data_IF_087582065107
#
_entry.id   IF_087582065107
#
_cell.length_a   1.000
_cell.length_b   1.000
_cell.length_c   1.000
_cell.angle_alpha   90.00
_cell.angle_beta   90.00
_cell.angle_gamma   90.00
#
_symmetry.space_group_name_H-M   'P 1'
#
loop_
_entity.id
_entity.type
_entity.pdbx_description
1 polymer ?
#
# COMPACT_ATOMS: atom_id res chain seq x y z
N UNK A 1 -12.74 -3.50 -8.21
CA UNK A 1 -12.94 -2.01 -7.95
C UNK A 1 -13.33 -1.28 -6.32
N UNK A 2 -14.36 -2.33 -5.68
CA UNK A 2 -14.96 -2.19 -3.95
C UNK A 2 -13.66 -2.15 -3.55
N UNK A 3 -12.62 -3.40 -3.12
CA UNK A 3 -11.77 -3.44 -2.54
C UNK A 3 -10.36 -2.54 -2.65
N UNK A 4 -10.56 -1.53 -3.94
CA UNK A 4 -9.90 -0.52 -4.07
C UNK A 4 -10.04 0.89 -3.39
N UNK A 5 -11.55 1.20 -3.56
CA UNK A 5 -11.94 2.16 -2.97
C UNK A 5 -11.74 2.05 -0.98
N UNK A 6 -12.01 1.16 -0.88
CA UNK A 6 -12.17 0.35 0.25
C UNK A 6 -10.39 0.82 0.94
N UNK A 7 -9.63 0.16 0.45
CA UNK A 7 -8.12 0.53 0.44
C UNK A 7 -7.53 1.69 0.83
N UNK A 8 -8.06 2.27 -0.52
CA UNK A 8 -7.72 3.98 -0.34
C UNK A 8 -8.40 4.40 0.60
N UNK A 9 -9.48 4.37 1.52
CA UNK A 9 -10.12 5.11 2.27
C UNK A 9 -9.58 4.68 3.76
N UNK A 10 -8.60 3.14 3.91
CA UNK A 10 -8.15 2.91 5.37
C UNK A 10 -6.81 3.57 5.11
N UNK A 11 -5.96 4.27 4.05
CA UNK A 11 -4.93 4.75 4.33
C UNK A 11 -5.12 6.41 5.43
N UNK A 12 -5.84 6.88 4.59
CA UNK A 12 -6.32 8.10 5.63
C UNK A 12 -6.93 8.36 7.18
N UNK A 13 -7.35 7.21 7.30
CA UNK A 13 -7.30 6.83 8.60
C UNK A 13 -6.21 6.21 9.97
N UNK A 14 -5.54 5.05 8.81
CA UNK A 14 -4.29 5.05 9.33
C UNK A 14 -3.76 6.28 9.99
N UNK A 15 -3.04 7.26 9.27
CA UNK A 15 -2.47 8.45 8.89
C UNK A 15 -3.07 9.21 10.30
N UNK A 16 -4.02 9.47 10.08
CA UNK A 16 -4.82 10.23 11.02
C UNK A 16 -4.64 9.80 12.51
N UNK A 17 -4.66 8.44 12.75
CA UNK A 17 -4.83 7.96 13.99
C UNK A 17 -3.23 8.24 14.66
N UNK A 18 -2.57 7.75 13.98
CA UNK A 18 -0.65 7.92 14.35
C UNK A 18 -0.48 9.64 14.24
N UNK A 19 -1.15 10.51 13.62
CA UNK A 19 -0.81 11.89 13.93
C UNK A 19 -1.27 12.29 15.07
N UNK A 20 -2.60 12.03 15.38
CA UNK A 20 -2.90 11.90 17.15
C UNK A 20 -1.92 11.40 17.59
N UNK A 21 -2.01 10.10 17.48
CA UNK A 21 -0.59 9.16 18.35
C UNK A 21 0.69 10.66 18.76
N UNK A 22 1.28 10.58 17.66
CA UNK A 22 2.48 12.08 17.72
C UNK A 22 2.79 13.00 17.88
N UNK A 23 1.23 13.56 17.44
CA UNK A 23 1.84 14.90 17.24
C UNK A 23 0.25 15.60 18.65
N UNK A 24 -0.27 14.78 18.75
CA UNK A 24 -1.07 16.03 20.08
C UNK A 24 -1.07 14.33 21.25
N UNK A 25 0.16 13.57 21.53
CA UNK A 25 -0.42 12.66 22.94
C UNK A 25 -1.52 11.81 22.83
N UNK A 26 -2.55 11.92 21.63
CA UNK A 26 -3.80 11.53 22.02
C UNK A 26 -4.24 9.81 21.78
N UNK A 27 -3.95 9.26 22.77
CA UNK A 27 -4.53 7.76 22.53
C UNK A 27 -6.08 7.40 22.37
N UNK A 28 -6.74 7.04 20.95
CA UNK A 28 -7.89 6.56 20.50
C UNK A 28 -8.03 5.48 21.38
N UNK A 29 -9.55 5.63 21.92
CA UNK A 29 -10.16 4.44 22.48
C UNK A 29 -10.09 3.44 20.87
N UNK A 30 -10.76 2.50 21.23
CA UNK A 30 -10.92 1.55 20.27
C UNK A 30 -12.35 1.58 19.35
N UNK A 31 -13.03 2.28 20.37
CA UNK A 31 -14.69 2.58 19.97
C UNK A 31 -14.10 3.40 18.94
N UNK A 32 -13.76 4.79 18.88
CA UNK A 32 -13.60 5.53 18.47
C UNK A 32 -12.81 5.43 17.26
N UNK A 33 -11.92 4.81 17.72
CA UNK A 33 -10.96 3.97 16.10
C UNK A 33 -12.14 3.40 15.16
N UNK A 34 -12.90 2.65 15.65
CA UNK A 34 -14.12 1.93 14.79
C UNK A 34 -14.77 3.03 14.09
N UNK A 35 -15.58 3.75 15.16
CA UNK A 35 -16.00 5.00 14.70
C UNK A 35 -15.51 5.43 13.62
N UNK A 36 -14.21 6.03 13.43
CA UNK A 36 -13.69 6.66 12.46
C UNK A 36 -13.45 6.19 11.10
N UNK A 37 -13.37 4.63 11.28
CA UNK A 37 -12.84 3.47 10.14
C UNK A 37 -14.36 3.41 9.33
N UNK A 38 -15.20 3.21 10.19
CA UNK A 38 -16.71 3.20 9.85
C UNK A 38 -17.05 4.55 9.05
N UNK A 39 -16.84 5.52 9.39
CA UNK A 39 -17.17 6.69 8.53
C UNK A 39 -16.53 6.62 7.65
N UNK A 40 -15.24 6.76 7.26
CA UNK A 40 -14.41 6.59 6.05
C UNK A 40 -14.68 6.08 5.02
N UNK A 41 -15.41 4.82 5.20
CA UNK A 41 -16.31 3.56 4.27
C UNK A 41 -17.39 4.14 4.33
N UNK A 42 -17.96 4.50 4.40
CA UNK A 42 -19.84 4.51 4.19
C UNK A 42 -18.83 5.12 2.76
N UNK A 43 -18.74 5.98 2.41
CA UNK A 43 -18.39 6.61 0.95
C UNK A 43 -17.95 6.07 0.04
N UNK A 44 -16.66 5.10 0.24
CA UNK A 44 -15.97 4.19 -0.78
C UNK A 44 -17.12 2.97 -0.92
N UNK A 45 -17.68 2.45 -0.01
CA UNK A 45 -18.81 1.34 -0.06
C UNK A 45 -19.60 1.74 -1.13
N UNK A 46 -20.25 2.90 -0.60
CA UNK A 46 -21.25 3.40 -1.57
C UNK A 46 -20.78 4.08 -3.10
N UNK A 47 -19.84 3.86 -3.61
CA UNK A 47 -19.24 4.39 -4.89
C UNK A 47 -18.94 2.94 -5.44
N UNK A 48 -18.04 1.71 -4.53
CA UNK A 48 -18.49 0.71 -5.00
C UNK A 48 -19.55 -0.11 -5.32
N UNK A 49 -20.82 -0.20 -4.67
CA UNK A 49 -21.67 -0.29 -4.92
C UNK A 49 -22.80 0.14 -6.05
N UNK A 50 -22.26 1.66 -6.38
CA UNK A 50 -22.82 2.34 -7.82
C UNK A 50 -22.08 1.63 -8.55
N UNK A 51 -20.69 1.27 -8.48
CA UNK A 51 -19.93 0.93 -9.66
C UNK A 51 -20.12 -0.54 -9.96
N UNK A 52 -20.94 -1.34 -8.96
CA UNK A 52 -21.06 -2.74 -8.98
C UNK A 52 -22.50 -2.43 -10.03
N UNK A 53 -23.58 -1.87 -9.78
CA UNK A 53 -24.68 -1.73 -10.84
C UNK A 53 -24.55 -1.07 -11.83
N UNK A 54 -23.64 0.03 -12.31
CA UNK A 54 -23.07 0.76 -13.36
C UNK A 54 -22.18 -0.24 -14.33
N UNK A 55 -21.72 -0.95 -14.01
CA UNK A 55 -20.93 -2.01 -14.54
C UNK A 55 -22.00 -3.35 -14.76
N UNK A 56 -23.51 -2.88 -15.19
CA UNK A 56 -23.91 -4.19 -15.97
C UNK A 56 -23.46 -4.41 -17.50
N UNK A 57 -23.29 -5.94 -18.10
CA UNK A 57 -22.97 -5.28 -19.31
C UNK A 57 -24.33 -4.96 -20.11
N UNK A 58 -24.07 -3.95 -21.17
CA UNK A 58 -24.94 -3.35 -21.87
C UNK A 58 -25.81 -4.07 -22.52
N UNK A 59 -26.89 -4.18 -23.23
CA UNK A 59 -27.87 -4.80 -23.57
C UNK A 59 -27.47 -5.01 -25.11
N UNK A 60 -26.74 -4.50 -25.56
CA UNK A 60 -25.62 -4.91 -27.04
C UNK A 60 -24.34 -5.83 -26.26
N UNK A 61 -24.16 -5.60 -25.65
CA UNK A 61 -22.76 -6.68 -24.79
C UNK A 61 -23.67 -7.94 -24.75
N UNK A 62 -24.44 -8.09 -23.85
CA UNK A 62 -25.95 -9.39 -24.01
C UNK A 62 -26.46 -9.76 -25.19
N UNK A 63 -26.26 -9.14 -26.10
CA UNK A 63 -26.45 -9.68 -27.49
C UNK A 63 -25.75 -9.89 -27.85
N UNK A 64 -24.40 -9.68 -28.14
CA UNK A 64 -23.29 -9.75 -29.57
C UNK A 64 -22.48 -10.43 -28.34
N UNK A 65 -22.49 -10.95 -26.99
CA UNK A 65 -21.63 -11.68 -26.58
C UNK A 65 -21.54 -13.40 -27.02
N UNK A 66 -22.48 -13.78 -27.56
CA UNK A 66 -22.37 -15.34 -27.98
C UNK A 66 -22.28 -15.08 -29.16
N UNK A 67 -22.12 -14.25 -30.50
CA UNK A 67 -21.07 -14.05 -31.15
C UNK A 67 -20.04 -13.61 -31.03
N UNK A 68 -20.01 -13.30 -30.02
CA UNK A 68 -18.44 -12.94 -29.95
C UNK A 68 -17.46 -14.44 -29.02
N UNK A 69 -17.98 -15.31 -28.30
CA UNK A 69 -17.91 -15.90 -27.90
C UNK A 69 -17.45 -17.11 -29.11
N UNK A 70 -17.97 -17.31 -29.63
CA UNK A 70 -18.37 -18.37 -30.79
C UNK A 70 -17.04 -17.34 -32.15
N UNK A 71 -17.09 -16.53 -32.03
CA UNK A 71 -15.83 -16.00 -33.39
C UNK A 71 -14.31 -16.30 -33.09
N UNK A 72 -13.81 -16.90 -34.39
CA UNK A 72 -12.10 -17.48 -34.07
C UNK A 72 -11.40 -16.26 -33.16
N UNK A 73 -11.99 -15.41 -33.15
CA UNK A 73 -11.37 -14.45 -33.12
C UNK A 73 -10.93 -14.26 -31.22
N UNK A 74 -11.64 -14.71 -30.44
CA UNK A 74 -11.60 -15.20 -28.85
C UNK A 74 -10.62 -16.70 -28.95
N UNK A 75 -10.07 -17.39 -30.19
CA UNK A 75 -8.97 -18.69 -29.98
C UNK A 75 -7.71 -17.52 -30.37
N UNK A 76 -7.66 -16.20 -30.76
CA UNK A 76 -6.40 -15.54 -30.68
C UNK A 76 -6.29 -15.79 -29.01
N UNK A 77 -5.24 -15.89 -28.58
CA UNK A 77 -4.76 -15.44 -27.01
C UNK A 77 -4.58 -14.03 -26.92
N UNK A 78 -4.30 -13.29 -27.85
CA UNK A 78 -3.75 -11.89 -27.46
C UNK A 78 -4.84 -10.97 -27.46
N UNK A 79 -6.21 -11.53 -27.92
CA UNK A 79 -7.78 -10.29 -27.86
C UNK A 79 -7.78 -10.42 -26.36
N UNK A 80 -7.89 -8.99 -26.10
CA UNK A 80 -8.66 -8.45 -24.89
C UNK A 80 -9.92 -7.81 -25.04
N UNK A 81 -11.03 -8.10 -24.52
CA UNK A 81 -11.97 -7.84 -24.09
C UNK A 81 -12.43 -6.60 -23.33
N UNK A 82 -12.22 -5.80 -23.66
CA UNK A 82 -12.87 -4.86 -23.53
C UNK A 82 -14.37 -4.29 -23.30
N UNK A 83 -14.76 -4.22 -21.60
CA UNK A 83 -16.04 -3.87 -21.67
C UNK A 83 -16.50 -2.59 -22.05
N UNK A 84 -17.36 -2.75 -22.90
CA UNK A 84 -17.92 -1.15 -23.04
C UNK A 84 -19.06 -0.86 -22.33
N UNK A 85 -18.55 0.40 -21.28
CA UNK A 85 -19.43 0.68 -20.60
C UNK A 85 -20.76 1.07 -20.87
N UNK A 86 -22.04 0.46 -20.97
CA UNK A 86 -22.93 1.81 -21.43
C UNK A 86 -23.01 2.99 -21.43
N UNK A 87 -23.53 3.28 -22.10
CA UNK A 87 -23.33 5.37 -22.33
C UNK A 87 -24.61 5.32 -21.14
N UNK A 88 -24.54 5.46 -19.72
CA UNK A 88 -25.32 5.66 -19.09
C UNK A 88 -24.69 6.62 -18.53
N UNK A 89 -25.36 8.63 -18.49
CA UNK A 89 -24.83 9.81 -17.97
C UNK A 89 -24.19 9.74 -16.37
N UNK A 90 -25.01 8.36 -15.10
CA UNK A 90 -24.37 8.50 -14.08
C UNK A 90 -23.13 7.54 -14.03
N UNK A 91 -22.63 7.05 -14.95
CA UNK A 91 -21.08 6.51 -15.07
C UNK A 91 -19.94 7.57 -14.67
N UNK A 92 -19.66 8.81 -15.70
CA UNK A 92 -18.92 9.94 -15.69
C UNK A 92 -19.26 10.59 -14.15
N UNK A 93 -20.18 11.17 -13.93
CA UNK A 93 -20.58 10.99 -12.32
C UNK A 93 -19.92 10.43 -11.17
N UNK A 94 -20.07 9.21 -11.39
CA UNK A 94 -19.39 8.07 -9.93
C UNK A 94 -17.80 7.90 -10.43
N UNK A 95 -17.33 8.38 -11.68
CA UNK A 95 -15.78 8.21 -11.93
C UNK A 95 -15.72 9.35 -10.97
N UNK A 96 -16.14 10.61 -11.69
CA UNK A 96 -15.87 12.12 -10.83
C UNK A 96 -15.53 12.02 -9.13
N UNK A 97 -16.81 11.01 -8.86
CA UNK A 97 -16.95 11.02 -7.28
C UNK A 97 -15.50 10.59 -7.02
N UNK A 98 -15.48 9.09 -7.28
CA UNK A 98 -14.60 8.67 -6.97
C UNK A 98 -12.76 9.30 -7.52
N UNK A 99 -12.68 10.48 -8.45
CA UNK A 99 -11.65 11.14 -8.47
C UNK A 99 -11.30 11.73 -7.14
N UNK A 100 -12.89 12.58 -6.71
CA UNK A 100 -12.71 13.51 -5.69
C UNK A 100 -12.05 12.68 -4.34
N UNK A 101 -12.83 11.46 -4.28
CA UNK A 101 -12.62 10.78 -2.83
C UNK A 101 -11.18 10.51 -3.10
N UNK A 102 -10.40 10.25 -3.84
CA UNK A 102 -9.22 10.07 -4.06
C UNK A 102 -8.09 11.08 -3.44
N UNK A 103 -8.69 12.00 -4.23
CA UNK A 103 -7.60 13.15 -4.09
C UNK A 103 -8.08 13.71 -2.62
N UNK A 104 -9.05 13.96 -1.82
CA UNK A 104 -9.37 13.78 -0.59
C UNK A 104 -8.11 13.17 0.08
N UNK A 105 -8.36 11.87 -0.22
CA UNK A 105 -7.98 10.93 1.08
C UNK A 105 -6.33 11.20 1.10
N UNK A 106 -5.73 11.19 -0.42
CA UNK A 106 -4.43 11.40 -0.31
C UNK A 106 -4.32 13.20 0.20
N UNK A 107 -5.09 13.81 0.00
CA UNK A 107 -4.65 15.06 0.69
C UNK A 107 -4.49 15.09 2.47
N UNK A 108 -5.22 14.42 2.90
CA UNK A 108 -5.11 14.17 4.40
C UNK A 108 -3.88 13.57 4.71
N UNK A 109 -3.26 12.53 3.49
CA UNK A 109 -2.43 11.87 3.93
C UNK A 109 -1.23 12.62 3.74
N UNK A 110 -0.90 13.63 2.50
CA UNK A 110 -0.04 14.28 2.51
C UNK A 110 0.39 14.79 3.91
N UNK A 111 -1.04 16.01 4.04
CA UNK A 111 -0.93 16.98 4.98
C UNK A 111 -0.43 16.45 6.63
N UNK A 112 -1.02 15.23 6.71
CA UNK A 112 -0.50 14.42 8.29
C UNK A 112 0.82 14.04 8.29
N UNK A 113 1.07 13.28 6.83
CA UNK A 113 2.57 12.98 6.95
C UNK A 113 3.27 14.20 7.30
N UNK A 114 3.14 15.38 6.09
CA UNK A 114 3.88 16.73 6.73
C UNK A 114 4.23 16.93 8.10
N UNK A 115 2.57 16.97 8.68
CA UNK A 115 3.10 17.65 9.99
C UNK A 115 3.42 16.56 10.83
N UNK A 116 3.65 14.95 11.07
CA UNK A 116 4.29 14.30 11.94
C UNK A 116 5.72 14.23 11.08
N UNK A 117 5.99 14.46 10.20
CA UNK A 117 7.64 14.23 9.80
C UNK A 117 8.43 15.70 10.52
N UNK A 118 7.20 16.96 10.20
CA UNK A 118 8.07 17.95 11.15
C UNK A 118 7.91 18.20 12.58
N UNK A 119 7.43 17.24 13.45
CA UNK A 119 7.22 16.94 15.15
C UNK A 119 8.52 16.19 15.19
N UNK A 120 8.50 15.29 14.60
CA UNK A 120 9.56 14.13 14.81
C UNK A 120 10.76 14.89 14.24
N UNK A 121 11.11 15.57 13.96
CA UNK A 121 12.32 16.13 13.74
C UNK A 121 12.51 17.17 14.69
N UNK A 122 11.55 17.76 15.12
CA UNK A 122 11.43 19.07 15.86
C UNK A 122 11.98 17.80 18.43
N UNK A 123 11.71 16.18 18.32
CA UNK A 123 11.80 15.63 18.93
C UNK A 123 13.23 15.41 18.87
N UNK A 124 13.43 14.61 17.66
CA UNK A 124 14.96 14.54 17.64
C UNK A 124 16.31 15.55 18.03
N UNK A 125 15.78 16.69 17.83
CA UNK A 125 16.35 17.66 17.92
C UNK A 125 16.46 17.72 20.06
N UNK A 126 15.65 17.54 20.44
CA UNK A 126 15.26 17.40 21.86
C UNK A 126 16.15 16.29 22.67
N UNK A 127 17.27 15.40 22.07
CA UNK A 127 18.20 14.32 22.78
C UNK A 127 17.44 12.90 22.39
N UNK A 128 16.27 12.63 22.31
CA UNK A 128 16.27 10.78 22.40
C UNK A 128 16.15 10.55 20.79
N UNK A 129 18.15 10.52 20.69
CA UNK A 129 18.10 10.09 19.12
C UNK A 129 17.99 8.60 18.97
N UNK A 130 17.20 7.94 19.67
CA UNK A 130 17.09 6.56 19.81
C UNK A 130 15.46 6.06 19.49
N UNK A 131 14.93 6.48 19.78
CA UNK A 131 13.31 6.89 19.71
C UNK A 131 13.10 7.71 18.59
N UNK A 132 13.85 8.29 17.91
CA UNK A 132 13.36 9.40 16.97
C UNK A 132 13.88 8.37 15.33
N UNK A 133 15.31 7.82 15.51
CA UNK A 133 15.20 6.99 14.47
C UNK A 133 14.84 5.89 14.22
N UNK A 134 13.73 5.22 15.45
CA UNK A 134 12.85 4.23 15.26
C UNK A 134 11.88 4.85 14.54
N UNK A 135 11.14 6.17 15.09
CA UNK A 135 9.79 6.38 14.32
C UNK A 135 9.99 7.24 13.17
N UNK A 136 11.51 8.21 12.77
CA UNK A 136 11.38 8.03 11.64
C UNK A 136 11.85 7.06 10.43
N UNK A 137 12.20 5.51 10.98
CA UNK A 137 11.74 4.74 10.30
C UNK A 137 10.42 4.65 9.77
N UNK A 138 9.55 4.30 10.84
CA UNK A 138 8.16 4.03 10.32
C UNK A 138 7.60 5.06 10.15
N UNK A 139 8.11 6.51 9.57
CA UNK A 139 6.98 7.09 9.27
C UNK A 139 7.42 7.37 7.33
N UNK A 140 8.63 6.86 7.20
CA UNK A 140 8.87 6.45 5.42
C UNK A 140 8.71 5.39 5.12
N UNK A 141 8.31 4.29 6.10
CA UNK A 141 7.53 2.59 5.69
C UNK A 141 6.44 3.52 5.29
N UNK A 142 5.91 4.09 6.29
CA UNK A 142 4.17 4.59 5.50
C UNK A 142 4.31 5.09 4.68
N UNK A 143 4.86 6.57 4.50
CA UNK A 143 4.83 7.53 3.21
C UNK A 143 5.40 6.06 1.72
N UNK A 144 6.26 5.38 1.66
CA UNK A 144 6.13 4.53 0.72
C UNK A 144 4.77 3.68 0.49
N UNK A 145 4.25 3.27 1.97
CA UNK A 145 3.34 2.61 1.67
C UNK A 145 1.91 3.22 1.11
N UNK A 146 2.02 4.42 1.47
CA UNK A 146 1.03 5.25 0.16
C UNK A 146 1.60 5.62 -0.69
N UNK A 147 2.52 5.89 -1.11
CA UNK A 147 3.09 5.76 -2.56
C UNK A 147 2.73 4.86 -3.53
N UNK A 148 2.72 3.46 -2.54
CA UNK A 148 2.68 2.19 -3.14
C UNK A 148 1.16 2.28 -4.14
N UNK A 149 0.18 2.39 -3.22
CA UNK A 149 -1.27 2.67 -3.91
C UNK A 149 -1.24 3.56 -5.04
N UNK A 150 -0.90 4.58 -4.49
CA UNK A 150 -0.82 5.94 -5.28
C UNK A 150 -0.28 5.27 -6.96
N UNK A 151 0.78 4.93 -6.62
CA UNK A 151 1.32 4.64 -8.13
C UNK A 151 0.99 3.40 -8.91
N UNK A 152 0.66 2.17 -7.68
CA UNK A 152 -0.35 0.78 -8.28
C UNK A 152 -1.53 0.91 -8.72
N UNK A 153 -2.41 2.20 -8.48
CA UNK A 153 -3.97 2.14 -8.45
C UNK A 153 -4.42 3.19 -9.13
N UNK A 154 -4.04 4.42 -8.45
CA UNK A 154 -4.27 6.23 -8.38
C UNK A 154 -4.16 6.47 -9.91
N UNK A 155 -2.79 6.09 -10.04
CA UNK A 155 -2.31 6.71 -11.60
C UNK A 155 -3.03 5.81 -12.49
N UNK A 156 -3.25 4.09 -12.65
CA UNK A 156 -3.84 3.71 -13.72
C UNK A 156 -5.62 4.44 -13.79
N UNK A 157 -6.18 4.39 -12.70
CA UNK A 157 -7.04 4.90 -13.03
C UNK A 157 -7.16 6.45 -12.89
N UNK A 158 -6.20 7.02 -13.02
CA UNK A 158 -6.63 8.52 -13.12
C UNK A 158 -5.90 8.65 -14.83
N UNK A 159 -5.24 7.57 -15.46
CA UNK A 159 -4.87 7.40 -16.79
C UNK A 159 -5.98 6.85 -17.62
N UNK A 160 -7.07 5.80 -17.11
CA UNK A 160 -8.31 5.10 -17.52
C UNK A 160 -9.54 6.55 -17.43
N UNK A 161 -9.42 7.15 -16.48
CA UNK A 161 -10.56 8.40 -16.07
C UNK A 161 -10.32 9.55 -17.64
N UNK A 162 -8.78 9.81 -17.52
CA UNK A 162 -8.25 10.43 -18.96
C UNK A 162 -8.95 10.03 -20.38
N UNK A 163 -8.52 8.96 -20.60
CA UNK A 163 -8.58 8.23 -21.40
C UNK A 163 -10.52 8.28 -21.78
N UNK A 164 -11.16 7.96 -20.77
CA UNK A 164 -12.50 8.36 -20.98
C UNK A 164 -13.22 9.32 -21.49
N UNK A 165 -12.44 10.74 -20.99
CA UNK A 165 -12.64 11.94 -20.88
C UNK A 165 -12.70 12.51 -21.89
N UNK A 166 -11.29 12.16 -22.64
CA UNK A 166 -10.72 12.70 -24.20
C UNK A 166 -10.78 12.04 -25.26
N UNK A 167 -11.34 10.44 -25.23
CA UNK A 167 -12.14 9.43 -26.09
C UNK A 167 -10.32 9.14 -26.54
N UNK A 168 -9.51 9.04 -25.59
CA UNK A 168 -8.39 8.19 -26.52
C UNK A 168 -8.13 6.98 -25.84
N UNK A 169 -8.19 5.82 -26.67
CA UNK A 169 -7.80 4.64 -26.32
C UNK A 169 -6.49 4.26 -25.93
N UNK A 170 -6.13 3.93 -24.93
CA UNK A 170 -5.62 3.67 -23.95
C UNK A 170 -4.96 1.70 -24.15
N UNK A 171 -3.75 1.92 -25.28
CA UNK A 171 -3.32 0.57 -25.73
C UNK A 171 -3.10 -0.34 -24.54
N UNK A 172 -3.01 -0.48 -23.42
CA UNK A 172 -2.39 -1.04 -22.48
C UNK A 172 -2.79 -1.09 -20.75
N UNK A 173 -4.21 -1.30 -20.63
CA UNK A 173 -5.39 -1.65 -19.83
C UNK A 173 -4.60 -2.57 -19.29
N UNK A 174 -4.36 -4.03 -20.02
CA UNK A 174 -3.69 -5.02 -18.97
C UNK A 174 -2.35 -4.94 -18.46
N UNK A 175 -1.57 -4.33 -18.89
CA UNK A 175 -0.42 -3.78 -18.00
C UNK A 175 -0.85 -3.09 -16.34
N UNK A 176 -1.90 -2.14 -16.50
CA UNK A 176 -2.70 -1.29 -15.33
C UNK A 176 -3.37 -2.52 -14.28
N UNK A 177 -3.96 -3.85 -15.21
CA UNK A 177 -4.72 -4.99 -14.59
C UNK A 177 -3.60 -5.90 -13.75
N UNK A 178 -2.73 -5.89 -14.19
CA UNK A 178 -1.34 -7.07 -14.22
C UNK A 178 -1.01 -6.15 -12.49
N UNK A 179 -0.66 -4.62 -13.11
CA UNK A 179 0.27 -3.74 -11.99
C UNK A 179 -0.52 -3.87 -10.63
N UNK A 180 -2.08 -4.18 -10.73
CA UNK A 180 -3.08 -3.52 -10.11
C UNK A 180 -3.07 -5.30 -8.82
N UNK A 181 -2.89 -6.36 -9.67
CA UNK A 181 -2.95 -7.67 -8.93
C UNK A 181 -1.82 -7.82 -8.49
N UNK A 182 -0.79 -7.69 -8.67
CA UNK A 182 0.70 -7.50 -8.17
C UNK A 182 0.63 -6.56 -6.77
N UNK A 183 0.23 -5.21 -6.60
CA UNK A 183 0.56 -3.79 -5.42
C UNK A 183 0.41 -5.05 -4.29
N UNK A 184 -0.39 -5.66 -4.00
CA UNK A 184 -0.53 -6.30 -2.37
C UNK A 184 0.72 -6.76 -2.16
N UNK A 185 1.70 -7.78 -3.03
CA UNK A 185 2.37 -8.31 -3.19
C UNK A 185 3.68 -7.81 -3.37
N UNK A 186 3.76 -6.69 -3.99
CA UNK A 186 4.48 -5.60 -3.93
C UNK A 186 4.78 -4.61 -2.77
N UNK A 187 3.47 -4.04 -1.70
CA UNK A 187 3.46 -3.89 -0.42
C UNK A 187 3.91 -4.44 0.37
N UNK A 188 3.80 -6.01 0.75
CA UNK A 188 4.49 -6.99 1.28
C UNK A 188 6.24 -6.70 1.21
N UNK A 189 6.47 -6.71 -0.31
CA UNK A 189 8.02 -6.93 -0.23
C UNK A 189 8.86 -5.14 0.31
N UNK A 190 7.76 -4.17 -0.67
CA UNK A 190 8.64 -2.96 0.08
C UNK A 190 8.55 -2.97 1.97
N UNK A 191 7.74 -3.22 2.45
CA UNK A 191 7.31 -3.01 3.63
C UNK A 191 8.39 -4.22 4.26
N UNK A 192 9.05 -4.80 3.65
CA UNK A 192 10.16 -6.15 4.07
C UNK A 192 11.31 -5.73 4.19
N UNK A 193 11.80 -4.62 2.52
CA UNK A 193 12.74 -4.20 2.28
C UNK A 193 12.88 -2.42 3.12
N UNK A 194 11.79 -2.17 3.39
CA UNK A 194 12.56 -0.47 4.14
C UNK A 194 12.70 -1.07 5.90
N UNK A 195 11.80 -1.44 6.01
CA UNK A 195 11.55 -2.11 8.01
C UNK A 195 13.04 -2.84 8.45
N UNK A 196 13.84 -2.00 9.19
CA UNK A 196 15.09 -2.46 9.70
C UNK A 196 14.87 -3.76 10.33
N UNK A 197 13.87 -3.87 11.19
CA UNK A 197 14.19 -5.01 12.02
C UNK A 197 13.51 -6.44 11.21
N UNK A 198 12.57 -6.48 9.85
CA UNK A 198 12.61 -7.89 8.72
C UNK A 198 14.27 -7.32 7.90
N UNK A 199 14.55 -6.51 7.55
CA UNK A 199 16.07 -6.88 7.13
C UNK A 199 16.80 -7.26 7.52
N UNK A 200 17.43 -7.31 9.14
CA UNK A 200 18.08 -7.92 9.70
C UNK A 200 17.53 -9.67 10.19
N UNK A 201 16.56 -9.16 9.95
CA UNK A 201 16.01 -11.12 10.07
C UNK A 201 16.62 -11.89 9.23
N UNK A 202 15.99 -10.93 7.62
CA UNK A 202 16.25 -11.62 6.14
C UNK A 202 18.14 -11.93 6.20
N UNK A 203 18.70 -11.06 6.60
CA UNK A 203 20.05 -10.82 6.50
C UNK A 203 20.56 -11.97 7.49
N UNK A 204 20.36 -12.02 8.59
CA UNK A 204 20.25 -13.03 9.50
C UNK A 204 19.91 -14.50 9.02
N UNK A 205 18.92 -14.88 8.09
CA UNK A 205 18.99 -16.14 7.79
C UNK A 205 19.11 -16.16 6.06
N UNK A 206 19.86 -15.17 5.85
CA UNK A 206 20.52 -15.16 4.34
C UNK A 206 21.96 -15.10 4.47
N UNK A 207 22.98 -14.72 5.80
CA UNK A 207 23.88 -14.59 5.96
C UNK A 207 23.56 -15.57 7.16
N UNK A 208 23.88 -17.15 7.35
CA UNK A 208 23.78 -17.43 8.93
C UNK A 208 25.37 -17.36 9.43
N UNK A 209 25.21 -16.47 10.24
CA UNK A 209 26.77 -15.57 10.67
C UNK A 209 27.53 -17.18 10.73
N UNK A 210 29.16 -17.20 10.00
CA UNK A 210 30.00 -18.15 10.20
C UNK A 210 30.42 -17.93 11.30
N UNK A 211 30.03 -17.96 12.83
CA UNK A 211 30.47 -17.60 14.08
C UNK A 211 30.06 -18.88 14.90
N UNK A 212 30.67 -19.85 14.54
CA UNK A 212 30.60 -20.99 15.36
C UNK A 212 32.29 -21.88 15.46
N UNK A 213 33.44 -21.64 14.67
CA UNK A 213 34.45 -21.62 15.52
C UNK A 213 35.50 -21.22 15.83
N UNK A 214 35.09 -19.77 16.24
CA UNK A 214 36.03 -18.65 16.93
C UNK A 214 35.89 -19.30 18.98
N UNK A 215 34.62 -19.31 18.81
CA UNK A 215 34.83 -20.01 19.97
C UNK A 215 35.13 -21.11 20.77
N UNK A 216 35.12 -22.13 19.69
CA UNK A 216 36.30 -23.53 20.45
C UNK A 216 37.36 -22.73 20.81
N UNK A 217 38.17 -21.74 20.11
CA UNK A 217 39.74 -21.77 20.14
C UNK A 217 39.91 -21.01 21.73
N UNK A 218 39.13 -20.08 21.75
CA UNK A 218 39.05 -19.24 23.37
C UNK A 218 38.82 -19.90 24.43
N UNK A 219 38.45 -21.17 24.21
CA UNK A 219 38.07 -21.94 25.35
C UNK A 219 39.02 -22.86 25.78
N UNK A 220 39.98 -23.18 24.28
CA UNK A 220 41.10 -23.72 24.83
C UNK A 220 42.21 -23.41 24.90
N UNK A 221 42.44 -21.99 24.74
CA UNK A 221 43.38 -20.99 25.72
C UNK A 221 43.21 -20.31 26.79
N UNK A 222 41.89 -20.69 27.51
CA UNK A 222 41.49 -20.13 28.95
C UNK A 222 41.48 -21.31 29.79
N UNK A 223 41.44 -22.36 29.08
CA UNK A 223 41.59 -23.44 30.39
C UNK A 223 44.03 -23.54 30.39
N UNK A 224 44.21 -23.84 29.14
CA UNK A 224 45.96 -23.76 29.51
C UNK A 224 46.46 -22.61 30.05
N UNK A 225 45.68 -21.20 30.57
CA UNK A 225 46.61 -20.37 31.53
C UNK A 225 46.12 -20.29 32.98
N UNK A 226 45.23 -21.45 33.58
CA UNK A 226 45.11 -21.58 34.66
C UNK A 226 45.61 -22.61 35.25
N UNK A 227 46.83 -23.24 34.78
CA UNK A 227 47.95 -24.44 34.85
C UNK A 227 49.51 -23.60 35.17
N UNK A 228 49.42 -22.73 35.01
CA UNK A 228 50.74 -21.86 35.97
C UNK A 228 50.66 -22.04 37.54
N UNK A 229 51.50 -22.55 38.22
CA UNK A 229 51.73 -22.53 39.55
C UNK A 229 52.28 -21.65 39.64
N UNK A 230 52.03 -20.27 40.65
CA UNK A 230 53.08 -19.41 41.42
C UNK A 230 54.25 -20.00 41.70
N UNK A 231 55.26 -19.70 41.58
CA UNK A 231 56.82 -20.41 41.97
C UNK A 231 56.87 -19.18 43.08
N UNK A 232 56.93 -19.63 44.55
CA UNK A 232 57.16 -18.89 45.77
C UNK A 232 58.58 -18.80 45.53
#
# INVERSE_FOLDING_TARGET
MFALYWTVSCIPVNYIYRYLLICRNFKLNSKTFVMLVALFSILPIFIGVRLLILFKPSEDDIKYRPLFNNSEYMNDKDTVITFVVGNNYLSPMTLILGIVVVAISYSIVICTSIAITIKLRQLAKTGNTQMGRLQTEITWVLFIQALLPFLGFGLPILMVCVGFFFDVSIPSTDFLTIFSNYAPSLNALFTMFVVGPYRRKIASVLMPKIEQQTSVVNISNKVDNRIRPRAT
#
